data_IF_759582749174
#
_entry.id   IF_759582749174
#
_cell.length_a   1.000
_cell.length_b   1.000
_cell.length_c   1.000
_cell.angle_alpha   90.00
_cell.angle_beta   90.00
_cell.angle_gamma   90.00
#
_symmetry.space_group_name_H-M   'P 1'
#
loop_
_entity.id
_entity.type
_entity.pdbx_description
1 polymer ?
#
# COMPACT_ATOMS: atom_id res chain seq x y z
N UNK A 1 6.30 15.54 36.30
CA UNK A 1 6.34 14.33 36.11
C UNK A 1 5.00 13.45 35.99
N UNK A 2 4.26 13.30 34.54
CA UNK A 2 4.84 13.01 33.71
C UNK A 2 3.96 13.80 32.42
N UNK A 3 4.63 13.50 31.35
CA UNK A 3 4.32 14.07 29.63
C UNK A 3 3.31 12.91 29.19
N UNK A 4 1.62 12.83 29.01
CA UNK A 4 0.67 12.26 28.43
C UNK A 4 0.45 12.76 27.46
N UNK A 5 1.43 13.25 26.75
CA UNK A 5 0.89 13.50 25.09
C UNK A 5 1.09 11.85 24.53
N UNK A 6 0.02 11.22 23.81
CA UNK A 6 0.15 10.55 23.06
C UNK A 6 1.24 10.11 21.83
N UNK A 7 2.10 9.35 21.44
CA UNK A 7 2.71 9.97 20.29
C UNK A 7 2.13 10.14 18.92
N UNK A 8 2.78 11.56 18.50
CA UNK A 8 2.08 12.04 17.12
C UNK A 8 1.74 10.81 16.42
N UNK A 9 0.62 10.11 16.11
CA UNK A 9 0.30 9.38 15.49
C UNK A 9 0.79 10.07 13.61
N UNK A 10 1.47 9.36 12.61
CA UNK A 10 1.95 9.36 11.40
C UNK A 10 0.90 9.99 10.92
N UNK A 11 0.94 11.50 10.13
CA UNK A 11 0.15 11.80 9.08
C UNK A 11 -0.28 10.55 7.84
N UNK A 12 -1.24 10.42 7.22
CA UNK A 12 -1.66 9.73 6.26
C UNK A 12 -0.56 9.31 5.00
N UNK A 13 0.25 10.83 4.64
CA UNK A 13 1.55 11.15 3.77
C UNK A 13 2.54 10.20 4.52
N UNK A 14 2.81 10.21 5.65
CA UNK A 14 3.74 9.48 6.35
C UNK A 14 3.63 8.02 5.72
N UNK A 15 2.37 7.32 6.61
CA UNK A 15 1.90 6.20 6.43
C UNK A 15 2.01 5.65 4.75
N UNK A 16 1.80 6.33 4.00
CA UNK A 16 1.48 5.78 2.60
C UNK A 16 3.51 5.70 2.32
N UNK A 17 4.62 6.63 2.20
CA UNK A 17 5.94 6.76 2.38
C UNK A 17 6.74 5.50 3.48
N UNK A 18 5.83 5.45 4.43
CA UNK A 18 6.55 3.82 4.87
C UNK A 18 5.79 2.63 4.75
N UNK A 19 4.54 2.68 4.20
CA UNK A 19 4.03 1.90 3.19
C UNK A 19 4.94 1.19 1.98
N UNK A 20 5.66 2.66 1.13
CA UNK A 20 5.97 2.31 0.05
C UNK A 20 7.29 1.52 0.09
N UNK A 21 7.82 1.98 1.34
CA UNK A 21 9.27 1.68 1.56
C UNK A 21 9.55 0.19 2.12
N UNK A 22 8.30 0.00 3.02
CA UNK A 22 8.59 -1.17 3.03
C UNK A 22 8.24 -2.32 2.32
N UNK A 23 6.55 -2.13 1.24
CA UNK A 23 7.02 -2.80 0.53
C UNK A 23 7.84 -3.36 -0.73
N UNK A 24 8.33 -2.41 -1.14
CA UNK A 24 9.77 -2.13 -2.06
C UNK A 24 10.72 -3.25 -1.31
N UNK A 25 10.97 -3.25 -0.01
CA UNK A 25 12.00 -3.79 0.89
C UNK A 25 11.95 -5.22 0.69
N UNK A 26 10.49 -5.56 0.69
CA UNK A 26 9.92 -7.01 0.95
C UNK A 26 10.11 -7.47 -0.47
N UNK A 27 9.32 -6.72 -1.85
CA UNK A 27 8.80 -7.77 -2.90
C UNK A 27 10.05 -7.31 -3.81
N UNK A 28 10.90 -6.39 -3.49
CA UNK A 28 11.81 -5.78 -4.74
C UNK A 28 11.39 -5.45 -5.68
N UNK A 29 9.93 -4.89 -6.06
CA UNK A 29 8.82 -4.66 -7.25
C UNK A 29 9.09 -3.21 -6.95
N UNK A 30 8.80 -3.23 -8.44
CA UNK A 30 8.49 -1.61 -8.97
C UNK A 30 7.30 -1.23 -8.57
N UNK A 31 6.50 -0.18 -7.77
CA UNK A 31 5.50 0.61 -6.85
C UNK A 31 5.26 1.52 -8.24
N UNK A 32 3.99 1.13 -8.41
CA UNK A 32 3.28 2.44 -9.40
C UNK A 32 3.30 3.52 -8.82
N UNK A 33 2.26 3.60 -7.70
CA UNK A 33 1.84 4.43 -6.58
C UNK A 33 1.31 3.86 -5.22
N UNK A 34 0.60 4.52 -4.92
CA UNK A 34 -0.34 4.65 -3.70
C UNK A 34 -2.39 5.07 -3.94
N UNK A 35 -2.83 3.98 -3.98
CA UNK A 35 -4.27 3.99 -4.39
C UNK A 35 -4.91 4.39 -3.18
N UNK A 36 -4.88 3.88 -2.11
CA UNK A 36 -5.85 4.35 -0.85
C UNK A 36 -4.91 4.36 0.37
N UNK A 37 -5.30 5.33 1.63
CA UNK A 37 -4.69 5.17 2.09
C UNK A 37 -5.82 5.99 3.57
N UNK A 38 -6.06 4.63 4.24
CA UNK A 38 -7.42 4.77 5.00
C UNK A 38 -7.07 4.51 6.51
N UNK A 39 -7.29 5.77 7.87
CA UNK A 39 -6.89 5.43 9.20
C UNK A 39 -7.93 4.09 9.74
N UNK A 40 -6.83 3.94 10.89
CA UNK A 40 -7.68 2.08 11.43
C UNK A 40 -7.18 2.82 12.75
N UNK A 41 -7.58 1.99 13.70
CA UNK A 41 -8.07 2.10 15.58
C UNK A 41 -6.39 1.85 15.79
N UNK A 42 -5.88 1.18 14.91
CA UNK A 42 -4.20 0.95 15.22
C UNK A 42 -2.70 1.28 14.18
N UNK A 43 -3.38 2.05 13.24
CA UNK A 43 -2.57 2.58 12.41
C UNK A 43 -2.93 2.88 10.90
N UNK A 44 -2.81 2.87 9.88
CA UNK A 44 -2.90 2.38 8.62
C UNK A 44 -3.06 1.65 7.65
N UNK A 45 -4.01 1.25 7.02
CA UNK A 45 -4.45 0.47 5.69
C UNK A 45 -3.86 1.30 4.66
N UNK A 46 -2.79 1.40 3.99
CA UNK A 46 -2.14 1.41 2.55
C UNK A 46 -2.57 1.09 1.79
N UNK A 47 -3.27 0.98 0.16
CA UNK A 47 -3.12 0.05 -0.77
C UNK A 47 -2.23 0.83 -2.15
N UNK A 48 -1.66 -0.02 -2.55
CA UNK A 48 -0.71 0.04 -3.32
C UNK A 48 -0.17 -0.73 -4.46
N UNK A 49 -0.35 -0.33 -5.50
CA UNK A 49 -0.28 -0.42 -6.94
C UNK A 49 1.28 -0.90 -7.22
N UNK A 50 1.54 -2.06 -8.03
CA UNK A 50 2.52 -2.66 -8.01
C UNK A 50 2.53 -3.56 -9.59
N UNK A 51 3.99 -3.11 -10.31
CA UNK A 51 4.17 -4.22 -11.90
C UNK A 51 4.95 -5.67 -10.93
N UNK A 52 4.33 -6.50 -10.65
CA UNK A 52 4.29 -7.61 -10.63
C UNK A 52 5.37 -8.77 -11.35
N UNK A 53 4.78 -8.70 -13.29
CA UNK A 53 5.99 -8.84 -13.97
C UNK A 53 5.59 -8.22 -15.39
N UNK A 54 6.91 -8.01 -15.49
CA UNK A 54 7.16 -6.64 -17.04
C UNK A 54 7.73 -7.89 -18.15
N UNK A 55 6.67 -7.50 -19.08
CA UNK A 55 6.15 -7.75 -20.67
C UNK A 55 6.15 -6.98 -21.87
N UNK A 56 6.63 -7.63 -23.21
CA UNK A 56 6.84 -6.65 -24.03
C UNK A 56 5.45 -7.29 -24.81
N UNK A 57 4.58 -6.30 -25.24
CA UNK A 57 4.89 -4.74 -25.09
C UNK A 57 4.47 -4.39 -23.81
N UNK A 58 4.89 -3.22 -22.77
CA UNK A 58 4.40 -3.13 -21.72
C UNK A 58 3.14 -3.02 -21.01
N UNK A 59 2.32 -2.40 -22.29
CA UNK A 59 1.01 -2.71 -21.99
C UNK A 59 0.63 -3.90 -21.57
N UNK A 60 1.00 -5.51 -21.82
CA UNK A 60 0.91 -6.28 -21.53
C UNK A 60 1.56 -6.78 -19.97
N UNK A 61 2.02 -5.81 -19.23
CA UNK A 61 2.72 -5.54 -17.84
C UNK A 61 1.18 -6.56 -17.08
N UNK A 62 1.83 -7.26 -15.89
CA UNK A 62 0.77 -7.51 -14.94
C UNK A 62 1.16 -6.41 -13.71
N UNK A 63 -0.15 -5.90 -13.30
CA UNK A 63 0.31 -4.90 -11.94
C UNK A 63 -0.78 -5.79 -11.12
N UNK A 64 -0.41 -5.66 -9.60
CA UNK A 64 -1.12 -6.05 -8.68
C UNK A 64 -1.62 -5.00 -7.60
N UNK A 65 -2.59 -4.99 -6.67
CA UNK A 65 -2.73 -4.31 -5.59
C UNK A 65 -2.09 -5.09 -4.32
N UNK A 66 -1.58 -4.40 -3.35
CA UNK A 66 -1.18 -4.73 -1.99
C UNK A 66 -1.87 -3.89 -1.21
N UNK A 67 -2.67 -4.55 -0.03
CA UNK A 67 -2.73 -4.24 1.19
C UNK A 67 -1.40 -4.04 2.13
N UNK A 68 -1.14 -3.48 2.78
CA UNK A 68 0.13 -2.58 3.58
C UNK A 68 -0.77 -1.99 4.48
N UNK A 69 -0.14 -2.64 6.01
CA UNK A 69 -0.55 -2.44 7.34
C UNK A 69 0.14 -1.41 8.20
N UNK A 70 0.21 -0.49 8.35
CA UNK A 70 1.76 0.12 9.29
C UNK A 70 1.12 0.83 10.82
N UNK A 71 1.83 0.44 11.94
CA UNK A 71 1.05 1.04 12.64
C UNK A 71 1.72 2.58 12.91
N UNK A 72 0.48 3.42 13.99
CA UNK A 72 1.12 4.77 14.39
C UNK A 72 2.24 5.16 14.19
N UNK A 73 3.74 4.66 14.23
CA UNK A 73 5.12 5.11 14.42
C UNK A 73 5.43 4.62 12.76
N UNK A 74 4.72 4.31 12.22
CA UNK A 74 4.90 3.63 10.56
C UNK A 74 5.87 2.43 10.35
N UNK A 75 5.72 1.29 11.66
CA UNK A 75 6.29 0.21 11.19
C UNK A 75 5.49 -0.75 10.63
N UNK A 76 6.20 -1.72 9.70
CA UNK A 76 4.62 -2.60 9.24
C UNK A 76 4.24 -3.54 9.85
N UNK A 77 3.36 -4.01 9.95
CA UNK A 77 2.17 -4.62 10.99
C UNK A 77 2.42 -6.52 9.78
N UNK A 78 1.50 -5.49 8.48
CA UNK A 78 1.18 -6.91 8.14
C UNK A 78 1.55 -6.71 6.40
N UNK A 79 1.07 -7.34 5.39
CA UNK A 79 1.16 -6.43 4.04
C UNK A 79 0.49 -8.06 3.37
N UNK A 80 -0.33 -7.79 1.84
CA UNK A 80 -1.10 -8.58 1.46
C UNK A 80 -1.12 -8.57 -0.22
N UNK A 81 -1.09 -9.24 -0.95
CA UNK A 81 -1.56 -9.07 -2.45
C UNK A 81 -2.94 -9.32 -2.36
N UNK A 82 -3.79 -8.26 -2.96
CA UNK A 82 -5.36 -8.20 -3.16
C UNK A 82 -5.82 -8.91 -3.95
N UNK A 83 -5.03 -7.99 -5.40
CA UNK A 83 -5.35 -8.32 -6.74
C UNK A 83 -4.35 -8.28 -7.26
N UNK A 84 -4.47 -8.58 -8.52
CA UNK A 84 -4.06 -9.26 -9.69
C UNK A 84 -4.30 -8.89 -11.22
N UNK A 85 -3.99 -8.07 -12.03
CA UNK A 85 -4.53 -7.79 -13.52
C UNK A 85 -3.79 -7.32 -14.47
N UNK A 86 -4.26 -7.19 -15.81
CA UNK A 86 -3.15 -7.00 -16.86
C UNK A 86 -3.05 -5.22 -16.91
N UNK A 87 -2.43 -4.93 -17.61
CA UNK A 87 -2.27 -3.48 -17.50
C UNK A 87 -3.66 -2.59 -18.45
N UNK A 88 -3.47 -3.18 -19.44
CA UNK A 88 -4.81 -2.77 -20.39
C UNK A 88 -6.34 -3.28 -19.66
N UNK A 89 -6.32 -4.38 -18.53
CA UNK A 89 -7.63 -4.88 -18.16
C UNK A 89 -8.59 -2.94 -17.72
N UNK A 90 -9.75 -3.23 -17.82
CA UNK A 90 -10.14 -1.92 -17.12
C UNK A 90 -11.09 -2.66 -16.23
N UNK A 91 -11.05 -3.76 -15.64
CA UNK A 91 -11.17 -3.83 -14.57
C UNK A 91 -10.69 -3.85 -12.97
N UNK A 92 -9.94 -2.11 -12.89
CA UNK A 92 -9.30 -1.68 -11.37
C UNK A 92 -11.03 -1.62 -11.03
N UNK A 93 -11.52 -2.39 -10.50
CA UNK A 93 -12.87 -2.14 -9.67
C UNK A 93 -12.94 -1.21 -8.47
N UNK A 94 -13.34 -0.16 -8.42
CA UNK A 94 -13.73 0.62 -6.79
C UNK A 94 -14.14 -0.38 -5.71
N UNK A 95 -13.60 -0.23 -4.67
CA UNK A 95 -14.06 -0.65 -3.67
C UNK A 95 -15.63 -0.78 -3.15
N UNK A 96 -15.99 -1.58 -3.43
CA UNK A 96 -17.68 -1.90 -2.99
C UNK A 96 -17.39 -2.41 -1.49
N UNK A 97 -17.56 -1.40 -1.02
CA UNK A 97 -17.43 -1.68 1.32
C UNK A 97 -18.63 -2.41 1.15
N UNK A 98 -18.40 -3.41 2.05
CA UNK A 98 -19.88 -3.94 3.05
C UNK A 98 -20.05 -2.74 3.94
#
# INVERSE_FOLDING_TARGET
>A
MAQDTGPPAISAAEAASAALTHLKELTSKEVQGVTSVEPTEDGWVVEVEVVEDRRIPSSADMLALYEVEVDLDGNLLAYRRTRRYGRGSSDIGARTGS
#
